data_IF_420351734921
#
_entry.id   IF_420351734921
#
_cell.length_a   1.000
_cell.length_b   1.000
_cell.length_c   1.000
_cell.angle_alpha   90.00
_cell.angle_beta   90.00
_cell.angle_gamma   90.00
#
_symmetry.space_group_name_H-M   'P 1'
#
loop_
_entity.id
_entity.type
_entity.pdbx_description
1 polymer ?
#
# COMPACT_ATOMS: atom_id res chain seq x y z
N UNK A 1 -7.10 -13.49 -11.14
CA UNK A 1 -7.44 -12.53 -9.89
C UNK A 1 -7.73 -11.55 -10.66
N UNK A 2 -8.99 -10.60 -10.43
CA UNK A 2 -9.41 -9.43 -10.17
C UNK A 2 -8.98 -8.55 -9.05
N UNK A 3 -8.08 -7.63 -8.93
CA UNK A 3 -7.56 -6.93 -8.09
C UNK A 3 -8.05 -5.65 -7.63
N UNK A 4 -8.42 -4.64 -6.36
CA UNK A 4 -8.69 -3.79 -6.60
C UNK A 4 -7.94 -2.59 -5.46
N UNK A 5 -8.08 -1.71 -5.98
CA UNK A 5 -7.07 -0.76 -5.22
C UNK A 5 -7.47 -0.23 -3.82
N UNK A 6 -6.16 -0.37 -2.96
CA UNK A 6 -7.04 -0.32 -1.57
C UNK A 6 -6.83 -1.70 -0.58
N UNK A 7 -6.80 -3.23 -2.01
CA UNK A 7 -7.27 -4.35 -0.98
C UNK A 7 -5.46 -4.25 -0.46
N UNK A 8 -5.37 -5.60 0.49
CA UNK A 8 -4.44 -5.35 1.31
C UNK A 8 -3.96 -6.85 1.73
N UNK A 9 -2.85 -7.40 0.93
CA UNK A 9 -2.43 -8.70 0.65
C UNK A 9 -1.21 -8.89 1.76
N UNK A 10 -1.18 -10.26 1.97
CA UNK A 10 0.84 -10.58 2.22
C UNK A 10 1.58 -10.58 0.81
N UNK A 11 2.50 -10.28 1.38
CA UNK A 11 3.54 -9.77 0.15
C UNK A 11 4.98 -10.48 0.94
N UNK A 12 5.44 -10.85 0.52
CA UNK A 12 7.08 -11.49 0.60
C UNK A 12 8.45 -10.71 -0.27
N UNK A 13 8.72 -9.42 0.90
CA UNK A 13 9.67 -8.21 0.25
C UNK A 13 11.23 -9.30 0.37
N UNK A 14 12.04 -8.59 -0.52
CA UNK A 14 13.35 -9.12 -0.81
C UNK A 14 14.54 -7.65 -0.88
N UNK A 15 13.99 -6.80 -0.70
CA UNK A 15 14.76 -5.67 -1.06
C UNK A 15 15.93 -5.67 0.16
N UNK A 16 17.01 -4.60 -0.24
CA UNK A 16 18.32 -3.84 0.31
C UNK A 16 18.45 -3.05 1.15
N UNK A 17 19.45 -2.49 1.94
CA UNK A 17 19.30 -1.56 2.74
C UNK A 17 18.19 -1.21 3.55
N UNK A 18 17.34 0.46 2.85
CA UNK A 18 16.62 0.21 3.18
C UNK A 18 15.09 0.25 3.05
N UNK A 19 14.87 -0.57 1.74
CA UNK A 19 14.04 -1.13 1.05
C UNK A 19 13.06 -2.18 1.84
N UNK A 20 12.06 -2.16 1.76
CA UNK A 20 11.37 -3.50 2.68
C UNK A 20 11.96 -4.71 2.60
N UNK A 21 11.63 -5.54 3.80
CA UNK A 21 12.10 -6.67 3.82
C UNK A 21 11.17 -8.22 4.81
N UNK A 22 11.46 -9.29 4.08
CA UNK A 22 10.66 -10.13 5.21
C UNK A 22 9.18 -10.27 4.27
N UNK A 23 8.36 -10.99 5.39
CA UNK A 23 6.63 -11.22 5.00
C UNK A 23 6.27 -9.87 5.79
N UNK A 24 5.35 -9.09 5.09
CA UNK A 24 4.11 -8.18 5.65
C UNK A 24 3.30 -7.71 4.42
N UNK A 25 2.61 -7.27 5.45
CA UNK A 25 1.37 -6.74 4.08
C UNK A 25 1.76 -5.33 3.32
N UNK A 26 1.20 -5.57 1.86
CA UNK A 26 1.12 -4.76 0.92
C UNK A 26 -0.05 -4.32 0.51
N UNK A 27 -0.27 -2.98 0.32
CA UNK A 27 -1.58 -2.06 -0.22
C UNK A 27 -1.69 -1.94 -1.84
N UNK A 28 -2.24 -2.49 -2.44
CA UNK A 28 -2.72 -2.28 -3.25
C UNK A 28 -2.84 -1.21 -3.95
N UNK A 29 -1.99 -0.09 -4.46
CA UNK A 29 -2.21 1.58 -5.05
C UNK A 29 -1.94 1.33 -6.62
N UNK A 30 -2.09 0.49 -7.33
CA UNK A 30 -2.13 0.76 -8.60
C UNK A 30 -3.55 1.06 -8.78
N UNK A 31 -3.90 2.00 -9.91
CA UNK A 31 -5.26 2.35 -10.30
C UNK A 31 -6.49 1.25 -11.20
N UNK A 32 -7.36 0.91 -10.39
CA UNK A 32 -8.47 -0.37 -10.86
C UNK A 32 -7.89 -0.64 -12.85
N UNK A 33 -7.97 0.84 -13.44
CA UNK A 33 -8.36 0.32 -14.97
C UNK A 33 -7.10 -0.07 -15.16
N UNK A 34 -5.32 -0.16 -14.22
CA UNK A 34 -4.87 -1.27 -14.90
C UNK A 34 -5.04 -2.50 -14.18
N UNK A 35 -5.24 -2.43 -12.85
CA UNK A 35 -5.67 -3.82 -12.24
C UNK A 35 -6.72 -4.65 -13.20
N UNK A 36 -7.57 -4.18 -13.58
CA UNK A 36 -8.47 -4.94 -14.85
C UNK A 36 -7.90 -5.47 -16.44
N UNK A 37 -6.78 -4.94 -16.67
CA UNK A 37 -6.08 -5.07 -17.99
C UNK A 37 -5.69 -6.61 -18.39
N UNK A 38 -4.69 -6.89 -18.82
CA UNK A 38 -3.85 -7.96 -18.89
C UNK A 38 -2.84 -7.70 -18.55
N UNK A 39 -2.16 -6.24 -17.73
CA UNK A 39 -0.52 -6.57 -17.40
C UNK A 39 -0.79 -7.42 -16.31
N UNK A 40 0.37 -7.81 -16.25
CA UNK A 40 0.51 -9.33 -14.73
C UNK A 40 1.06 -8.21 -13.83
N UNK A 41 1.53 -7.35 -13.41
CA UNK A 41 2.04 -6.72 -12.55
C UNK A 41 0.67 -6.02 -11.96
N UNK A 42 1.48 -5.46 -10.65
CA UNK A 42 0.62 -4.37 -9.67
C UNK A 42 1.91 -3.63 -9.02
N UNK A 43 0.98 -2.02 -9.40
CA UNK A 43 2.23 -1.26 -7.89
C UNK A 43 1.72 -1.34 -6.02
N UNK A 44 2.14 -1.79 -5.11
CA UNK A 44 1.94 -1.78 -3.92
C UNK A 44 2.91 -0.65 -3.12
N UNK A 45 2.13 -0.43 -2.31
CA UNK A 45 2.83 0.11 -1.18
C UNK A 45 2.89 -0.60 0.02
N UNK A 46 4.30 -0.94 1.19
CA UNK A 46 4.40 -1.45 1.96
C UNK A 46 3.65 -1.28 3.24
N UNK A 47 3.64 -2.43 3.99
CA UNK A 47 2.60 -1.72 5.41
C UNK A 47 3.47 -2.27 6.19
N UNK A 48 3.98 -1.57 7.46
CA UNK A 48 4.95 -1.72 8.29
C UNK A 48 4.45 -1.70 9.85
N UNK A 49 5.10 -2.66 10.69
CA UNK A 49 4.73 -2.05 12.49
C UNK A 49 5.23 -0.98 12.82
N UNK A 50 6.07 -0.74 12.19
CA UNK A 50 7.13 0.22 13.13
C UNK A 50 6.26 2.20 12.95
N UNK A 51 5.72 2.15 13.92
CA UNK A 51 4.80 3.03 14.40
C UNK A 51 5.06 4.25 14.32
N UNK A 52 6.67 4.70 14.24
CA UNK A 52 7.62 6.03 14.31
C UNK A 52 7.38 6.52 12.92
N UNK A 53 6.83 5.67 11.91
CA UNK A 53 6.90 6.29 10.63
C UNK A 53 5.37 6.93 10.29
N UNK A 54 4.45 6.55 11.25
CA UNK A 54 3.24 7.25 10.88
C UNK A 54 3.36 9.08 11.30
N UNK A 55 4.79 9.84 11.50
CA UNK A 55 4.97 11.25 11.42
C UNK A 55 5.70 11.61 10.60
N UNK A 56 5.85 10.23 9.23
CA UNK A 56 6.20 11.35 8.04
C UNK A 56 5.54 11.12 7.18
N UNK A 57 5.94 12.62 6.32
CA UNK A 57 5.17 13.40 5.05
C UNK A 57 4.13 12.20 4.62
N UNK A 58 2.73 11.89 4.06
CA UNK A 58 1.94 10.94 3.39
C UNK A 58 1.64 9.88 4.02
N UNK A 59 2.68 9.10 5.27
CA UNK A 59 2.25 7.56 6.05
C UNK A 59 1.16 7.60 6.38
N UNK A 60 0.03 6.77 6.39
CA UNK A 60 -1.19 6.46 7.24
C UNK A 60 -0.93 5.69 7.90
N UNK A 61 -1.47 5.91 9.29
CA UNK A 61 -1.98 5.06 10.37
C UNK A 61 -2.93 4.10 10.18
N UNK A 62 -2.76 2.77 10.44
CA UNK A 62 -3.72 1.95 10.35
C UNK A 62 -3.30 1.44 11.74
N UNK A 63 -5.26 1.28 12.46
CA UNK A 63 -5.76 0.50 13.89
C UNK A 63 -5.55 -0.80 13.35
N UNK A 64 -5.10 -1.57 14.22
CA UNK A 64 -5.79 -2.66 14.63
C UNK A 64 -7.35 -3.53 13.53
N UNK A 65 -6.95 -4.21 12.49
CA UNK A 65 -8.62 -4.58 12.12
C UNK A 65 -8.98 -4.05 11.71
N UNK A 66 -8.14 -2.48 10.90
CA UNK A 66 -8.64 -2.03 9.63
C UNK A 66 -7.93 -2.80 8.21
N UNK A 67 -8.89 -2.96 7.47
CA UNK A 67 -8.38 -4.25 6.24
C UNK A 67 -7.91 -5.32 6.97
N UNK A 68 -8.10 -5.47 7.82
CA UNK A 68 -8.02 -7.03 8.72
C UNK A 68 -6.21 -7.09 9.14
N UNK A 69 -5.22 -6.08 9.38
CA UNK A 69 -3.53 -5.80 9.77
C UNK A 69 -4.36 -6.33 10.92
N UNK A 70 -3.29 -7.59 11.16
CA UNK A 70 -3.51 -8.40 12.52
C UNK A 70 -2.54 -7.27 13.94
N UNK A 71 -2.21 -6.35 13.58
CA UNK A 71 -1.74 -5.52 14.81
C UNK A 71 -1.74 -3.82 14.12
N UNK A 72 -1.14 -2.55 15.06
CA UNK A 72 -1.88 -1.56 14.75
C UNK A 72 -0.07 -1.03 13.45
N UNK A 73 -0.74 -0.61 12.53
CA UNK A 73 0.45 -0.16 11.22
C UNK A 73 0.88 0.49 10.40
N UNK A 74 1.41 0.79 9.47
CA UNK A 74 1.42 2.47 8.55
C UNK A 74 1.72 1.63 7.76
N UNK A 75 1.31 2.43 6.43
CA UNK A 75 0.96 2.45 5.03
C UNK A 75 2.60 3.19 4.67
N UNK A 76 3.44 3.02 4.19
CA UNK A 76 4.67 3.83 4.39
C UNK A 76 4.42 4.47 2.64
N UNK A 77 3.95 5.12 1.55
CA UNK A 77 3.84 5.61 0.93
C UNK A 77 5.12 5.93 0.09
N UNK A 78 6.51 6.12 0.83
CA UNK A 78 7.76 6.39 0.32
C UNK A 78 8.10 5.07 -0.46
N UNK A 79 7.81 3.68 0.07
CA UNK A 79 8.00 2.33 -0.12
C UNK A 79 6.83 1.51 -0.89
N UNK A 80 7.23 2.22 -2.42
CA UNK A 80 6.77 1.61 -3.71
C UNK A 80 7.47 0.30 -4.27
N UNK A 81 6.47 -0.76 -4.40
CA UNK A 81 7.19 -1.68 -5.61
C UNK A 81 6.14 -2.27 -6.72
N UNK A 82 6.59 -2.20 -7.84
CA UNK A 82 5.63 -3.21 -9.31
C UNK A 82 6.24 -3.98 -8.70
N UNK A 83 5.17 -5.47 -8.58
CA UNK A 83 5.62 -6.80 -9.05
C UNK A 83 4.59 -7.79 -9.41
N UNK A 84 5.22 -9.09 -9.97
CA UNK A 84 4.07 -10.36 -10.49
C UNK A 84 3.11 -10.12 -9.24
N UNK A 85 1.54 -9.91 -10.04
CA UNK A 85 0.29 -10.46 -9.18
C UNK A 85 0.60 -11.94 -8.51
N UNK A 86 1.23 -12.67 -8.87
CA UNK A 86 1.55 -14.10 -8.00
C UNK A 86 2.16 -14.19 -7.00
N UNK A 87 2.70 -12.88 -7.14
CA UNK A 87 3.64 -12.80 -5.51
C UNK A 87 2.86 -12.00 -4.11
N UNK A 88 1.44 -11.82 -4.86
CA UNK A 88 0.56 -11.79 -3.33
C UNK A 88 -0.21 -12.65 -3.43
N UNK A 89 -0.30 -13.13 -1.96
CA UNK A 89 -0.84 -14.38 -1.42
C UNK A 89 -2.23 -14.22 -1.09
N UNK A 90 -2.40 -14.51 0.40
CA UNK A 90 -3.65 -14.40 1.06
C UNK A 90 -4.10 -12.33 1.18
N UNK A 91 -5.41 -12.46 0.65
CA UNK A 91 -5.58 -11.62 0.48
C UNK A 91 -6.24 -11.15 2.05
N UNK A 92 -5.90 -9.72 2.71
CA UNK A 92 -6.68 -9.40 4.25
C UNK A 92 -7.68 -9.21 4.46
N UNK A 93 -7.71 -8.35 3.77
CA UNK A 93 -8.84 -6.96 3.64
C UNK A 93 -8.66 -5.96 2.57
N UNK A 94 -9.62 -5.36 2.92
CA UNK A 94 -9.77 -4.02 2.12
C UNK A 94 -9.80 -2.31 3.25
N UNK A 95 -9.05 -1.66 2.50
CA UNK A 95 -9.20 -0.33 3.06
C UNK A 95 -10.23 0.64 3.35
N UNK A 96 -11.22 0.84 4.42
CA UNK A 96 -12.02 1.93 4.19
C UNK A 96 -11.95 2.90 3.07
N UNK A 97 -12.78 3.87 2.63
CA UNK A 97 -12.68 4.55 1.47
C UNK A 97 -12.10 5.87 1.83
N UNK A 98 -12.20 6.15 3.25
CA UNK A 98 -11.01 7.45 4.25
C UNK A 98 -9.67 7.02 4.03
N UNK A 99 -9.20 5.92 4.19
CA UNK A 99 -8.10 5.50 4.44
C UNK A 99 -7.73 5.79 3.11
N UNK A 100 -8.18 4.70 2.16
CA UNK A 100 -7.71 4.82 0.78
C UNK A 100 -7.60 6.10 -0.11
N UNK A 101 -8.37 6.90 0.71
CA UNK A 101 -7.96 8.56 0.41
C UNK A 101 -6.92 9.32 0.81
N UNK A 102 -6.72 8.68 2.10
CA UNK A 102 -5.46 9.15 2.39
C UNK A 102 -3.96 8.84 2.09
N UNK A 103 -4.12 7.29 2.01
CA UNK A 103 -3.15 6.90 0.94
C UNK A 103 -2.87 7.39 -0.28
N UNK A 104 -4.46 7.89 -1.51
CA UNK A 104 -3.78 8.53 -2.62
C UNK A 104 -3.27 9.72 -2.43
N UNK A 105 -3.78 10.56 -1.05
CA UNK A 105 -3.08 11.95 -0.91
C UNK A 105 -1.63 12.08 -0.54
N UNK A 106 -1.27 11.18 0.07
CA UNK A 106 0.21 10.75 0.53
C UNK A 106 1.16 10.28 -0.88
N UNK A 107 0.54 9.78 -2.08
CA UNK A 107 1.24 9.14 -3.03
C UNK A 107 1.02 10.66 -4.18
N UNK A 108 0.19 11.51 -4.36
CA UNK A 108 0.22 12.75 -4.60
C UNK A 108 0.90 13.68 -4.32
N UNK A 109 1.56 13.85 -2.47
CA UNK A 109 2.15 14.42 -2.34
C UNK A 109 3.52 13.49 -2.34
N UNK A 110 4.03 12.71 -2.45
CA UNK A 110 5.39 11.82 -2.68
C UNK A 110 5.72 12.11 -3.96
N UNK A 111 5.16 12.30 -5.17
CA UNK A 111 4.98 12.35 -6.68
C UNK A 111 4.85 13.69 -6.78
N UNK A 112 4.61 14.70 -5.77
CA UNK A 112 4.68 16.39 -6.31
C UNK A 112 3.17 16.58 -7.29
N UNK A 113 2.48 16.23 -7.33
CA UNK A 113 1.26 15.84 -7.73
C UNK A 113 -0.05 16.61 -7.11
N UNK A 114 0.28 17.02 -6.40
CA UNK A 114 -1.06 17.47 -5.47
C UNK A 114 -1.69 18.42 -6.65
N UNK A 115 -3.04 17.98 -6.30
CA UNK A 115 -4.43 19.22 -6.87
C UNK A 115 -3.67 20.52 -6.08
N UNK A 116 -3.37 21.59 -6.91
CA UNK A 116 -3.85 22.86 -6.60
C UNK A 116 -5.50 23.16 -5.84
N UNK A 117 -5.24 23.29 -4.39
CA UNK A 117 -6.23 23.87 -3.78
C UNK A 117 -7.08 24.96 -4.90
N UNK A 118 -8.00 24.56 -5.50
CA UNK A 118 -8.30 25.82 -6.50
C UNK A 118 -9.89 25.95 -5.73
#
# INVERSE_FOLDING_TARGET
MVMHQGEVYWLRFTGEGSEPRGRRPAVVVQHDRFNRSAIRTTVVAAVTSNLRLAAMPGNVRLRRGEANVPRPSVVNVSQLLTIDRGRLTECLGTLGSERLRDVRRGLALLFGIESADT
#
